data_IF_892515935134
#
_entry.id   IF_892515935134
#
_cell.length_a   1.000
_cell.length_b   1.000
_cell.length_c   1.000
_cell.angle_alpha   90.00
_cell.angle_beta   90.00
_cell.angle_gamma   90.00
#
_symmetry.space_group_name_H-M   'P 1'
#
loop_
_entity.id
_entity.type
_entity.pdbx_description
1 polymer ?
#
# COMPACT_ATOMS: atom_id res chain seq x y z
N UNK A 1 -19.09 -7.62 3.46
CA UNK A 1 -17.10 -7.02 3.61
C UNK A 1 -17.13 -6.27 4.57
N UNK A 2 -16.15 -5.80 5.30
CA UNK A 2 -16.00 -5.26 6.43
C UNK A 2 -14.03 -4.59 6.41
N UNK A 3 -14.26 -3.78 5.65
CA UNK A 3 -12.93 -3.40 5.82
C UNK A 3 -12.20 -1.86 6.17
N UNK A 4 -11.14 -2.03 7.34
CA UNK A 4 -10.64 -1.25 8.33
C UNK A 4 -9.75 -0.39 7.13
N UNK A 5 -9.43 0.85 7.18
CA UNK A 5 -8.38 1.73 6.70
C UNK A 5 -7.91 2.11 7.60
N UNK A 6 -6.05 2.25 8.38
CA UNK A 6 -5.50 2.34 8.89
C UNK A 6 -5.18 3.37 8.75
N UNK A 7 -5.59 5.32 9.07
CA UNK A 7 -5.31 6.24 8.76
C UNK A 7 -4.18 6.65 8.78
N UNK A 8 -2.99 7.06 8.16
CA UNK A 8 -1.85 7.52 8.67
C UNK A 8 -1.86 9.19 8.84
N UNK A 9 -3.02 9.66 9.01
CA UNK A 9 -2.78 11.16 9.10
C UNK A 9 -2.42 11.77 7.52
N UNK A 10 -2.95 10.71 6.60
CA UNK A 10 -2.94 11.51 5.37
C UNK A 10 -4.38 12.57 4.75
N UNK A 11 -3.81 13.50 4.03
CA UNK A 11 -4.95 13.99 3.45
C UNK A 11 -6.30 13.21 2.14
N UNK A 12 -5.84 12.16 1.85
CA UNK A 12 -6.41 11.61 1.28
C UNK A 12 -7.05 10.19 1.49
N UNK A 13 -6.52 10.17 3.01
CA UNK A 13 -7.48 8.89 3.23
C UNK A 13 -9.12 8.78 3.11
N UNK A 14 -10.25 9.96 3.60
CA UNK A 14 -11.27 10.19 2.84
C UNK A 14 -11.36 9.64 1.22
N UNK A 15 -10.78 10.14 0.47
CA UNK A 15 -10.74 9.76 -0.97
C UNK A 15 -10.55 7.95 -1.31
N UNK A 16 -9.63 7.70 -0.53
CA UNK A 16 -9.56 5.78 -0.73
C UNK A 16 -10.94 5.47 -0.04
N UNK A 17 -11.31 5.77 1.37
CA UNK A 17 -12.41 5.25 2.03
C UNK A 17 -13.21 5.47 1.32
N UNK A 18 -14.09 6.69 0.43
CA UNK A 18 -14.92 6.65 -0.52
C UNK A 18 -14.81 5.69 -1.59
N UNK A 19 -13.90 5.33 -2.34
CA UNK A 19 -13.62 4.70 -3.30
C UNK A 19 -14.22 3.37 -2.78
N UNK A 20 -13.62 2.78 -1.50
CA UNK A 20 -13.81 1.14 -1.02
C UNK A 20 -15.20 1.21 -0.94
N UNK A 21 -15.92 2.60 -0.35
CA UNK A 21 -17.63 2.17 0.00
C UNK A 21 -18.02 2.50 -1.11
N UNK A 22 -17.78 3.16 -2.83
CA UNK A 22 -18.50 2.61 -3.64
C UNK A 22 -18.55 1.25 -4.19
N UNK A 23 -17.05 0.64 -3.69
CA UNK A 23 -17.31 -0.46 -4.38
C UNK A 23 -17.71 -1.84 -3.66
N UNK A 24 -18.66 -1.22 -2.53
CA UNK A 24 -19.56 -1.81 -1.96
C UNK A 24 -19.45 -2.67 -0.48
N UNK A 25 -18.13 -2.23 0.32
CA UNK A 25 -17.54 -2.65 1.33
C UNK A 25 -17.94 -1.64 2.48
N UNK A 26 -18.67 -1.89 3.65
CA UNK A 26 -19.05 -1.56 4.88
C UNK A 26 -17.08 -1.16 5.43
N UNK A 27 -16.74 0.83 5.67
CA UNK A 27 -15.33 1.16 5.52
C UNK A 27 -15.80 1.41 7.33
N UNK A 28 -14.30 1.05 8.11
CA UNK A 28 -14.25 1.79 8.95
C UNK A 28 -12.65 2.40 9.33
N UNK A 29 -12.97 3.94 9.57
CA UNK A 29 -11.52 4.52 9.19
C UNK A 29 -10.76 4.76 10.87
N UNK A 30 -9.71 4.26 11.23
CA UNK A 30 -8.80 4.37 12.45
C UNK A 30 -7.64 5.37 11.82
N UNK A 31 -6.99 6.35 12.97
CA UNK A 31 -6.17 6.62 12.72
C UNK A 31 -4.91 5.88 13.68
N UNK A 32 -3.94 5.93 13.31
CA UNK A 32 -2.80 4.96 13.46
C UNK A 32 -2.73 4.90 15.13
N UNK A 33 -3.16 5.77 15.57
CA UNK A 33 -2.76 5.65 17.40
C UNK A 33 -4.12 5.99 18.14
N UNK A 34 -5.56 5.85 17.22
CA UNK A 34 -6.56 5.98 17.77
C UNK A 34 -7.42 4.55 17.75
N UNK A 35 -7.01 3.42 18.19
CA UNK A 35 -7.44 1.96 18.31
C UNK A 35 -6.30 1.20 19.17
N UNK A 36 -7.01 -0.04 19.25
CA UNK A 36 -6.19 -1.10 19.96
C UNK A 36 -5.93 -2.42 18.78
N UNK A 37 -5.04 -2.92 18.88
CA UNK A 37 -4.89 -3.55 17.84
C UNK A 37 -6.07 -5.51 18.35
N UNK A 38 -6.23 -5.38 19.10
CA UNK A 38 -7.57 -6.02 19.20
C UNK A 38 -8.67 -6.00 18.12
N UNK A 39 -8.71 -4.52 18.06
CA UNK A 39 -10.13 -4.10 17.86
C UNK A 39 -10.35 -4.39 16.28
N UNK A 40 -9.35 -4.84 15.43
CA UNK A 40 -9.21 -5.11 14.28
C UNK A 40 -9.29 -6.54 13.68
N UNK A 41 -9.59 -7.34 14.84
CA UNK A 41 -10.45 -9.02 14.68
C UNK A 41 -11.85 -9.04 13.70
N UNK A 42 -12.52 -7.92 13.82
CA UNK A 42 -14.04 -7.89 13.16
C UNK A 42 -14.19 -7.67 11.67
N UNK A 43 -12.31 -7.21 11.41
CA UNK A 43 -12.60 -6.49 10.01
C UNK A 43 -11.94 -8.02 8.94
N UNK A 44 -12.48 -7.94 7.90
CA UNK A 44 -12.00 -8.67 7.09
C UNK A 44 -10.57 -8.31 6.16
N UNK A 45 -11.02 -7.18 5.84
CA UNK A 45 -9.48 -6.67 5.02
C UNK A 45 -8.85 -5.65 5.65
N UNK A 46 -7.53 -5.27 5.73
CA UNK A 46 -6.91 -4.17 6.27
C UNK A 46 -6.31 -3.18 5.17
N UNK A 47 -6.19 -2.15 5.16
CA UNK A 47 -5.74 -0.86 3.91
C UNK A 47 -5.10 -0.05 4.62
N UNK A 48 -3.49 0.06 4.58
CA UNK A 48 -2.66 0.83 5.32
C UNK A 48 -2.89 2.39 4.72
N UNK A 49 -3.22 3.62 4.70
CA UNK A 49 -3.03 4.93 3.72
C UNK A 49 -1.72 5.10 3.49
N UNK A 50 -1.83 6.32 2.94
CA UNK A 50 -0.28 7.01 2.75
C UNK A 50 -0.34 7.73 4.09
N UNK A 51 0.55 8.70 4.05
CA UNK A 51 0.85 9.45 5.13
C UNK A 51 2.41 10.12 5.32
N UNK A 52 2.77 11.47 6.02
CA UNK A 52 3.95 12.04 6.21
C UNK A 52 5.08 11.11 6.86
N UNK A 53 5.97 11.51 6.82
CA UNK A 53 6.92 10.80 7.80
C UNK A 53 8.06 9.64 7.08
N UNK A 54 8.13 8.54 8.27
CA UNK A 54 8.73 7.05 7.64
C UNK A 54 7.73 6.50 8.97
N UNK A 55 7.88 4.97 8.63
CA UNK A 55 6.53 3.64 9.16
C UNK A 55 6.80 3.61 10.98
N UNK A 56 8.24 3.86 11.30
CA UNK A 56 8.47 3.66 12.80
C UNK A 56 7.78 4.86 13.34
N UNK A 57 7.63 6.26 12.78
CA UNK A 57 7.11 7.49 13.17
C UNK A 57 5.57 7.45 13.45
N UNK A 58 5.34 6.53 12.54
CA UNK A 58 3.68 6.22 12.33
C UNK A 58 2.66 5.43 13.40
N UNK A 59 2.57 5.39 14.65
CA UNK A 59 1.38 5.05 15.51
C UNK A 59 1.96 3.66 15.41
N UNK A 60 0.50 2.79 15.54
CA UNK A 60 0.47 1.07 15.24
C UNK A 60 1.02 0.51 13.93
N UNK A 61 0.78 1.46 12.72
CA UNK A 61 1.50 1.23 11.63
C UNK A 61 2.17 -0.52 11.23
N UNK A 62 3.30 -0.38 12.01
CA UNK A 62 3.85 -1.75 11.80
C UNK A 62 3.23 -2.48 12.76
N UNK A 63 2.95 -2.64 13.91
CA UNK A 63 2.40 -3.65 14.73
C UNK A 63 1.02 -4.09 13.97
N UNK A 64 0.24 -3.63 13.16
CA UNK A 64 -0.88 -3.90 12.56
C UNK A 64 -0.56 -4.80 11.67
N UNK A 65 0.83 -4.67 10.89
CA UNK A 65 1.10 -5.51 9.86
C UNK A 65 1.53 -6.98 10.26
N UNK A 66 2.92 -6.77 11.29
CA UNK A 66 2.98 -8.16 12.23
C UNK A 66 1.80 -8.72 13.14
N UNK A 67 0.63 -8.15 13.46
CA UNK A 67 -0.25 -8.89 14.33
C UNK A 67 -1.24 -9.43 13.15
N UNK A 68 -1.01 -9.18 12.03
CA UNK A 68 -2.48 -9.70 10.90
C UNK A 68 -1.82 -10.29 9.36
N UNK A 69 -0.72 -9.87 9.19
CA UNK A 69 0.37 -10.24 7.99
C UNK A 69 -0.53 -12.13 7.50
N UNK A 70 -0.20 -12.49 8.50
CA UNK A 70 -0.73 -14.24 7.99
C UNK A 70 -2.17 -14.60 8.18
N UNK A 71 -2.68 -13.68 8.51
CA UNK A 71 -4.48 -13.73 9.12
C UNK A 71 -5.18 -12.84 8.06
N UNK A 72 -5.11 -11.89 8.07
CA UNK A 72 -5.96 -10.85 7.13
C UNK A 72 -5.30 -10.15 5.81
N UNK A 73 -6.23 -10.16 4.57
CA UNK A 73 -5.48 -9.41 3.32
C UNK A 73 -5.00 -7.67 3.98
N UNK A 74 -4.12 -7.74 3.30
CA UNK A 74 -3.56 -6.44 3.69
C UNK A 74 -3.06 -5.55 2.28
N UNK A 75 -3.34 -4.33 2.45
CA UNK A 75 -2.75 -3.09 1.24
C UNK A 75 -2.31 -2.53 1.51
N UNK A 76 -1.11 -2.06 1.64
CA UNK A 76 -0.48 -0.98 2.23
C UNK A 76 0.28 0.25 0.81
N UNK A 77 -0.33 1.55 1.16
CA UNK A 77 -0.13 2.52 0.23
C UNK A 77 0.92 3.26 0.50
N UNK A 78 1.67 3.24 0.00
CA UNK A 78 3.09 4.54 0.00
C UNK A 78 3.55 4.55 1.43
N UNK A 79 3.48 5.22 2.20
CA UNK A 79 3.65 4.82 3.53
C UNK A 79 3.35 3.57 4.13
N UNK A 80 2.18 2.82 4.07
CA UNK A 80 2.01 1.69 4.53
C UNK A 80 2.67 0.47 3.65
N UNK A 81 3.10 0.66 2.04
CA UNK A 81 3.87 -0.11 1.59
C UNK A 81 5.77 0.03 1.96
N UNK A 82 5.98 0.98 2.12
CA UNK A 82 6.80 1.25 3.25
C UNK A 82 7.18 0.36 4.37
N UNK A 83 6.12 0.30 5.20
CA UNK A 83 5.91 -0.25 6.69
C UNK A 83 5.83 -2.01 6.49
N UNK A 84 5.03 -2.30 5.34
CA UNK A 84 5.73 -4.07 4.60
C UNK A 84 6.69 -4.35 4.76
N UNK A 85 7.55 -3.44 3.93
CA UNK A 85 8.86 -3.22 3.54
C UNK A 85 9.77 -3.45 4.93
N UNK A 86 9.51 -2.97 5.76
CA UNK A 86 10.72 -2.47 6.54
C UNK A 86 9.91 -3.83 7.77
N UNK A 87 8.79 -4.02 8.08
CA UNK A 87 8.30 -5.28 8.86
C UNK A 87 8.96 -6.54 8.68
N UNK A 88 9.27 -6.78 7.37
CA UNK A 88 9.76 -8.31 6.89
C UNK A 88 11.42 -7.82 6.94
N UNK A 89 12.02 -7.15 7.01
CA UNK A 89 13.28 -7.20 6.92
C UNK A 89 14.07 -6.40 6.00
N UNK A 90 13.41 -5.61 5.09
CA UNK A 90 13.82 -4.27 4.55
C UNK A 90 14.11 -3.50 4.63
N UNK A 91 15.11 -2.34 4.14
CA UNK A 91 15.13 -1.42 4.46
C UNK A 91 14.62 0.04 3.60
N UNK A 92 14.74 1.26 4.06
CA UNK A 92 14.49 2.36 3.45
C UNK A 92 15.36 3.33 2.95
N UNK A 93 15.13 3.87 1.77
CA UNK A 93 15.89 4.49 0.95
C UNK A 93 15.23 6.39 0.92
N UNK A 94 16.26 7.05 0.92
CA UNK A 94 15.59 8.79 0.96
C UNK A 94 16.27 9.07 -0.35
N UNK A 95 14.99 8.97 -1.28
CA UNK A 95 15.59 9.56 -2.70
C UNK A 95 16.25 10.91 -2.72
N UNK A 96 17.32 11.56 -3.52
CA UNK A 96 17.77 12.71 -3.66
C UNK A 96 16.61 13.62 -4.56
N UNK A 97 15.71 13.46 -5.26
CA UNK A 97 13.90 13.78 -5.77
C UNK A 97 13.16 13.29 -5.01
N UNK A 98 12.05 14.65 -4.88
CA UNK A 98 10.65 14.50 -4.01
C UNK A 98 10.20 14.54 -5.36
N UNK A 99 8.79 13.16 -5.24
CA UNK A 99 7.63 13.01 -6.16
C UNK A 99 6.75 13.96 -5.49
N UNK A 100 6.29 15.13 -5.70
CA UNK A 100 4.89 15.26 -5.38
C UNK A 100 3.98 15.65 -6.73
N UNK A 101 3.23 15.02 -6.75
CA UNK A 101 2.01 15.18 -7.34
C UNK A 101 2.38 14.99 -8.58
N UNK A 102 3.31 13.59 -9.32
CA UNK A 102 3.80 13.66 -10.45
C UNK A 102 3.31 12.47 -10.54
N UNK A 103 3.16 12.77 -12.48
CA UNK A 103 2.72 11.31 -12.86
C UNK A 103 4.13 10.62 -13.83
N UNK A 104 4.19 9.66 -13.82
CA UNK A 104 5.46 8.21 -14.14
C UNK A 104 5.26 7.26 -14.03
N UNK A 105 5.36 6.52 -15.76
CA UNK A 105 5.24 4.76 -15.76
C UNK A 105 5.70 4.07 -14.71
N UNK A 106 4.61 3.21 -14.41
CA UNK A 106 5.21 1.73 -13.60
C UNK A 106 4.91 0.90 -14.69
N UNK A 107 6.41 -0.45 -14.60
CA UNK A 107 5.81 -1.31 -15.10
C UNK A 107 5.65 -2.64 -14.45
N UNK A 108 4.57 -3.26 -14.33
CA UNK A 108 4.24 -4.59 -13.84
C UNK A 108 5.24 -5.83 -14.45
N UNK A 109 5.86 -6.18 -13.20
CA UNK A 109 6.89 -7.63 -13.48
C UNK A 109 6.73 -8.72 -13.22
N UNK A 110 5.50 -9.07 -12.56
CA UNK A 110 5.32 -10.40 -11.60
C UNK A 110 3.95 -10.37 -11.37
N UNK A 111 3.16 -11.65 -11.04
CA UNK A 111 2.35 -11.80 -11.24
C UNK A 111 1.23 -11.25 -9.88
N UNK A 112 0.56 -10.42 -10.16
CA UNK A 112 -0.03 -10.25 -8.49
C UNK A 112 -1.63 -9.92 -9.02
N UNK A 113 -2.41 -10.37 -8.18
CA UNK A 113 -3.85 -9.98 -8.72
C UNK A 113 -4.37 -8.96 -8.54
N UNK A 114 -3.80 -8.07 -7.55
CA UNK A 114 -4.15 -6.92 -7.57
C UNK A 114 -4.13 -6.02 -9.07
N UNK A 115 -2.90 -6.62 -9.50
CA UNK A 115 -2.99 -6.00 -11.10
C UNK A 115 -3.82 -6.59 -12.33
N UNK A 116 -5.17 -7.58 -11.57
CA UNK A 116 -5.49 -8.21 -12.80
C UNK A 116 -6.33 -7.42 -13.60
N UNK A 117 -6.22 -7.92 -15.29
CA UNK A 117 -7.47 -7.18 -15.96
C UNK A 117 -5.86 -5.67 -16.37
N UNK A 118 -5.17 -5.26 -16.00
CA UNK A 118 -4.14 -4.29 -16.31
C UNK A 118 -3.34 -4.32 -17.18
N UNK A 119 -2.75 -3.57 -18.26
CA UNK A 119 -2.04 -4.00 -19.05
C UNK A 119 -0.25 -4.00 -18.22
N UNK A 120 0.61 -4.02 -18.16
CA UNK A 120 1.90 -4.17 -18.47
C UNK A 120 2.30 -3.07 -17.81
N UNK A 121 2.25 -1.80 -18.74
CA UNK A 121 2.85 -0.46 -18.42
C UNK A 121 1.42 0.14 -18.38
N UNK A 122 1.52 0.87 -16.52
CA UNK A 122 0.74 1.59 -16.21
C UNK A 122 1.24 3.22 -15.66
N UNK A 123 0.32 3.97 -16.09
CA UNK A 123 0.59 5.48 -15.69
C UNK A 123 0.22 5.72 -14.06
N UNK A 124 0.94 6.18 -12.74
CA UNK A 124 0.61 6.51 -11.12
C UNK A 124 0.87 7.96 -10.94
N UNK A 125 0.37 8.03 -10.23
CA UNK A 125 0.92 9.13 -9.60
C UNK A 125 1.69 9.23 -8.12
N UNK A 126 2.84 10.00 -8.16
CA UNK A 126 3.86 9.37 -7.24
C UNK A 126 3.54 11.01 -5.95
N UNK A 127 3.41 10.67 -5.02
CA UNK A 127 4.10 11.69 -3.99
C UNK A 127 4.65 11.33 -2.77
N UNK A 128 5.99 11.15 -3.08
CA UNK A 128 7.15 10.52 -1.91
C UNK A 128 8.40 10.67 -2.15
N UNK A 129 8.88 10.72 -1.32
CA UNK A 129 10.70 10.44 -1.35
C UNK A 129 11.33 9.64 -0.56
N UNK A 130 10.67 8.80 0.26
CA UNK A 130 11.13 7.53 0.49
C UNK A 130 11.24 6.18 -0.50
N UNK A 131 11.05 5.14 -0.69
CA UNK A 131 11.06 3.77 -1.03
C UNK A 131 11.56 2.74 -0.49
N UNK A 132 10.79 1.75 -0.62
CA UNK A 132 12.19 0.85 -0.30
C UNK A 132 13.06 0.14 -0.94
N UNK A 133 14.13 -0.07 -0.59
CA UNK A 133 15.55 -0.37 -0.86
C UNK A 133 15.78 -1.79 -1.63
N UNK A 134 15.37 -1.91 -2.86
CA UNK A 134 15.83 -2.84 -4.06
C UNK A 134 16.84 -4.36 -3.31
N UNK A 135 18.29 -3.46 -2.47
CA UNK A 135 19.37 -4.31 -2.06
C UNK A 135 19.08 -4.56 -1.08
N UNK A 136 19.11 -5.70 -0.50
CA UNK A 136 19.17 -6.57 0.42
C UNK A 136 17.43 -6.80 0.77
N UNK A 137 16.58 -6.65 -0.15
CA UNK A 137 14.97 -7.06 -0.19
C UNK A 137 14.90 -8.20 0.48
N UNK A 138 14.26 -8.81 1.88
CA UNK A 138 13.98 -10.05 2.21
C UNK A 138 13.39 -10.88 0.92
N UNK A 139 13.81 -11.98 0.80
CA UNK A 139 13.61 -13.51 -0.03
C UNK A 139 11.66 -13.33 -0.11
N UNK A 140 11.16 -12.84 1.30
CA UNK A 140 9.81 -13.17 1.69
C UNK A 140 8.88 -11.60 0.86
N UNK A 141 9.40 -11.30 0.08
CA UNK A 141 8.77 -10.20 -0.64
C UNK A 141 9.70 -10.45 -1.79
N UNK A 142 8.57 -9.93 -3.30
CA UNK A 142 8.75 -9.86 -4.10
C UNK A 142 7.81 -8.42 -5.01
N UNK A 143 9.58 -7.88 -5.72
CA UNK A 143 9.01 -6.75 -6.59
C UNK A 143 7.95 -7.27 -7.91
N UNK A 144 6.74 -6.37 -7.68
CA UNK A 144 5.52 -6.93 -8.55
C UNK A 144 6.32 -5.82 -10.06
N UNK A 145 6.14 -4.44 -9.25
CA UNK A 145 6.22 -3.31 -10.42
C UNK A 145 7.44 -2.45 -9.93
N UNK A 146 8.16 -1.64 -11.22
CA UNK A 146 9.30 -1.09 -10.74
C UNK A 146 8.83 0.29 -11.91
N UNK A 147 9.80 1.41 -11.51
CA UNK A 147 9.78 2.83 -11.80
C UNK A 147 10.48 2.64 -13.31
N UNK A 148 10.81 3.72 -14.19
CA UNK A 148 12.04 3.89 -15.17
C UNK A 148 13.25 3.90 -14.46
N UNK A 149 13.41 4.41 -13.60
CA UNK A 149 15.15 4.26 -13.20
C UNK A 149 14.93 2.92 -12.10
N UNK A 150 14.15 1.83 -12.12
CA UNK A 150 14.52 0.46 -11.45
C UNK A 150 13.63 0.54 -10.12
N UNK A 151 12.66 1.39 -9.08
CA UNK A 151 13.22 2.04 -7.95
C UNK A 151 11.63 0.72 -7.93
N UNK A 152 11.46 0.42 -6.66
CA UNK A 152 10.40 -0.43 -6.12
C UNK A 152 9.11 0.07 -6.33
N UNK A 153 8.04 -0.19 -7.05
CA UNK A 153 6.76 0.34 -7.31
C UNK A 153 5.86 -0.43 -6.96
N UNK A 154 5.60 -1.76 -6.75
CA UNK A 154 4.68 -2.24 -5.87
C UNK A 154 5.97 -3.98 -5.45
N UNK A 155 4.94 -4.30 -4.75
CA UNK A 155 5.85 -5.48 -3.90
C UNK A 155 4.64 -6.38 -3.28
N UNK A 156 4.56 -7.87 -3.33
CA UNK A 156 3.89 -8.51 -2.38
C UNK A 156 4.33 -9.63 -1.87
N UNK A 157 4.16 -10.25 -0.14
CA UNK A 157 4.91 -11.37 0.07
C UNK A 157 4.03 -12.41 -0.84
N UNK A 158 5.38 -13.47 -0.36
CA UNK A 158 5.19 -14.53 -0.81
C UNK A 158 4.34 -16.13 -0.65
N UNK A 159 3.82 -15.39 0.72
CA UNK A 159 3.13 -16.40 1.19
C UNK A 159 1.89 -16.16 1.82
N UNK A 160 2.12 -14.60 2.69
CA UNK A 160 0.93 -14.04 3.43
C UNK A 160 -0.29 -12.76 2.01
N UNK A 161 -1.32 -12.85 2.44
CA UNK A 161 -2.01 -11.85 1.54
C UNK A 161 -1.66 -10.62 1.44
N UNK A 162 -0.51 -10.36 1.21
CA UNK A 162 0.08 -9.12 1.86
C UNK A 162 0.71 -7.99 0.48
N UNK A 163 0.14 -7.32 0.16
CA UNK A 163 0.60 -6.06 -0.94
C UNK A 163 0.79 -5.20 -0.90
N UNK A 164 2.08 -4.65 -1.54
CA UNK A 164 2.13 -3.22 -1.22
C UNK A 164 2.15 -2.25 -2.72
N UNK A 165 2.33 -1.05 -2.88
CA UNK A 165 2.09 0.08 -3.95
C UNK A 165 2.33 1.55 -3.27
N UNK A 166 3.73 1.85 -3.69
CA UNK A 166 4.57 3.22 -3.48
C UNK A 166 3.50 4.41 -4.13
N UNK A 167 2.72 4.34 -5.22
CA UNK A 167 2.08 5.17 -5.68
C UNK A 167 0.52 4.95 -5.27
N UNK A 168 0.19 6.84 -5.28
CA UNK A 168 -1.42 6.45 -4.98
C UNK A 168 -2.19 6.01 -6.13
N UNK A 169 -2.91 5.20 -5.64
CA UNK A 169 -4.59 4.72 -6.66
C UNK A 169 -5.92 5.29 -6.47
N UNK A 170 -5.51 6.02 -5.33
CA UNK A 170 -6.98 7.06 -5.45
C UNK A 170 -6.65 8.92 -6.01
N UNK A 171 -5.79 8.85 -6.19
CA UNK A 171 -5.03 9.77 -6.88
C UNK A 171 -5.91 10.02 -8.75
N UNK A 172 -6.00 10.87 -9.25
CA UNK A 172 -6.46 11.31 -10.61
C UNK A 172 -5.12 10.80 -11.33
N UNK A 173 -4.09 11.14 -11.06
CA UNK A 173 -2.70 11.06 -11.48
C UNK A 173 -2.77 9.29 -12.31
N UNK A 174 -3.72 8.29 -11.30
CA UNK A 174 -3.57 6.57 -11.72
C UNK A 174 -4.50 6.58 -12.18
N UNK A 175 -5.21 6.50 -13.28
CA UNK A 175 -6.01 6.04 -14.08
C UNK A 175 -6.74 4.42 -13.91
N UNK A 176 -5.62 3.90 -13.79
CA UNK A 176 -6.18 2.52 -12.96
C UNK A 176 -6.07 2.22 -11.91
N UNK A 177 -6.33 2.74 -11.03
CA UNK A 177 -6.16 3.07 -9.32
C UNK A 177 -7.84 2.31 -8.82
N UNK A 178 -8.51 2.34 -9.31
CA UNK A 178 -9.89 2.19 -8.89
C UNK A 178 -10.02 0.74 -9.20
N UNK A 179 -9.42 -0.04 -10.21
CA UNK A 179 -9.45 -1.31 -10.74
C UNK A 179 -8.49 -2.04 -9.74
N UNK A 180 -7.33 -1.67 -9.56
CA UNK A 180 -6.24 -2.04 -8.16
C UNK A 180 -7.09 -2.44 -7.01
N UNK A 181 -7.80 -1.41 -6.59
CA UNK A 181 -8.53 -1.51 -5.25
C UNK A 181 -9.92 -2.00 -5.57
N UNK A 182 -10.59 -2.08 -6.32
CA UNK A 182 -11.49 -3.25 -6.80
C UNK A 182 -11.32 -4.75 -6.36
N UNK A 183 -9.66 -5.11 -7.42
CA UNK A 183 -9.16 -6.14 -7.17
C UNK A 183 -9.09 -6.68 -6.19
N UNK A 184 -8.41 -5.84 -4.74
CA UNK A 184 -8.29 -6.17 -3.69
C UNK A 184 -9.43 -6.44 -2.52
N UNK A 185 -10.33 -5.36 -2.70
CA UNK A 185 -11.69 -5.31 -2.46
C UNK A 185 -12.71 -6.74 -2.50
N UNK A 186 -12.54 -7.24 -3.69
CA UNK A 186 -13.42 -8.19 -4.40
C UNK A 186 -12.53 -9.72 -4.33
N UNK A 187 -11.56 -10.01 -4.18
CA UNK A 187 -10.74 -11.31 -4.13
C UNK A 187 -11.00 -12.04 -3.28
#
# INVERSE_FOLDING_TARGET
MKVVIIDNYDSFTYNLAHLVKELGADVTVFRNDQFQLPELERFDKIILSPGPGIPSEAGLLEAVIKEYAATKPILGICLGEQAIGEVFGGELFNLPKVFHGVQTPAHIIADDYIFNGLPHDIMVGRYHSWVVKNEGLPACLQVTATSDEGQIMALQHTQYDVHGIQFHPESILTPTGRQMIANFVNH
#
